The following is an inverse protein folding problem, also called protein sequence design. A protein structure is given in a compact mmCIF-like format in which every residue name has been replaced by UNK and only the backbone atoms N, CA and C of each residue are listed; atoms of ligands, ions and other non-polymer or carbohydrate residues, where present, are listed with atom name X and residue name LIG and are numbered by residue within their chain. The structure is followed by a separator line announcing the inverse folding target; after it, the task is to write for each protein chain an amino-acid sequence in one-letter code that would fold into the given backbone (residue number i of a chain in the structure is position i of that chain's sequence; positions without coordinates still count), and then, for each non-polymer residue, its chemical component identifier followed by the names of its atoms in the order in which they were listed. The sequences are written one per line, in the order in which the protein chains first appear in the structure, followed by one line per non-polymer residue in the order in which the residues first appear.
data_IF_401249729451
#
_entry.id   IF_401249729451
#
_cell.length_a   1.000
_cell.length_b   1.000
_cell.length_c   1.000
_cell.angle_alpha   90.00
_cell.angle_beta   90.00
_cell.angle_gamma   90.00
#
_symmetry.space_group_name_H-M   'P 1'
#
loop_
_entity.id
_entity.type
_entity.pdbx_description
1 polymer ?
#
# COMPACT_ATOMS: atom_id res chain seq x y z
N UNK A 1 -4.68 -16.13 -21.63
CA UNK A 1 -3.93 -15.13 -21.55
C UNK A 1 -3.45 -14.19 -22.50
N UNK A 2 -3.50 -12.85 -22.42
CA UNK A 2 -3.22 -12.17 -23.22
C UNK A 2 -1.99 -12.43 -24.53
N UNK A 3 -1.95 -12.01 -25.40
CA UNK A 3 -0.89 -12.27 -26.37
C UNK A 3 -0.02 -10.87 -27.16
N UNK A 4 0.78 -10.79 -27.15
CA UNK A 4 1.43 -9.27 -27.64
C UNK A 4 0.56 -8.30 -28.08
N UNK A 5 0.10 -8.97 -29.25
CA UNK A 5 -1.02 -7.35 -30.45
C UNK A 5 -2.03 -7.16 -29.55
N UNK A 6 -2.68 -7.74 -28.74
CA UNK A 6 -4.02 -7.66 -27.63
C UNK A 6 -2.91 -6.46 -26.16
N UNK A 7 -1.95 -6.63 -25.87
CA UNK A 7 -1.33 -5.85 -25.11
C UNK A 7 -0.79 -4.74 -25.99
N UNK A 8 -0.01 -4.43 -27.30
CA UNK A 8 -0.23 -3.41 -28.11
C UNK A 8 -1.53 -2.08 -28.75
N UNK A 9 -2.94 -3.43 -28.38
CA UNK A 9 -3.93 -2.42 -28.52
C UNK A 9 -3.77 -1.64 -27.04
N UNK A 10 -4.03 -2.43 -25.59
CA UNK A 10 -4.56 -2.02 -24.72
C UNK A 10 -3.06 -0.77 -24.62
N UNK A 11 -2.04 -0.72 -25.07
CA UNK A 11 -1.10 0.22 -24.65
C UNK A 11 -1.62 1.54 -25.81
N UNK A 12 -2.12 1.17 -26.87
CA UNK A 12 -2.60 2.29 -27.88
C UNK A 12 -3.88 2.92 -27.14
N UNK A 13 -4.60 2.24 -26.65
CA UNK A 13 -5.77 2.90 -25.87
C UNK A 13 -5.44 4.03 -24.62
N UNK A 14 -4.55 3.06 -24.17
CA UNK A 14 -4.33 3.62 -22.50
C UNK A 14 -3.08 4.61 -22.49
N UNK A 15 -1.94 4.41 -23.52
CA UNK A 15 -1.33 5.17 -23.15
C UNK A 15 0.38 5.42 -22.19
N UNK A 16 -0.20 3.70 -21.55
CA UNK A 16 0.63 3.47 -20.82
C UNK A 16 2.31 2.62 -21.56
N UNK A 17 2.97 2.26 -20.41
CA UNK A 17 4.43 1.62 -21.13
C UNK A 17 4.08 0.24 -21.33
N UNK A 18 4.38 -0.51 -22.50
CA UNK A 18 3.93 -2.14 -22.45
C UNK A 18 4.45 -2.91 -21.66
N UNK A 19 5.78 -2.87 -20.95
CA UNK A 19 6.14 -3.35 -20.17
C UNK A 19 5.86 -3.49 -18.81
N UNK A 20 5.37 -2.10 -18.59
CA UNK A 20 4.57 -2.27 -16.73
C UNK A 20 3.21 -2.61 -17.27
N UNK A 21 2.76 -2.27 -18.22
CA UNK A 21 1.01 -3.30 -18.65
C UNK A 21 1.11 -4.66 -18.57
N UNK A 22 2.00 -5.28 -18.86
CA UNK A 22 2.47 -6.57 -19.08
C UNK A 22 1.98 -6.83 -17.40
N UNK A 23 3.17 -6.06 -16.90
CA UNK A 23 3.44 -6.15 -15.20
C UNK A 23 2.41 -6.10 -14.44
N UNK A 24 1.30 -5.66 -14.51
CA UNK A 24 0.06 -4.81 -13.96
C UNK A 24 -1.21 -5.93 -14.49
N UNK A 25 -0.95 -6.54 -15.97
CA UNK A 25 -1.64 -7.88 -16.17
C UNK A 25 -1.50 -8.78 -15.16
N UNK A 26 -0.55 -9.55 -15.00
CA UNK A 26 -0.26 -10.53 -14.75
C UNK A 26 -0.62 -10.31 -12.86
N UNK A 27 0.12 -8.95 -11.99
CA UNK A 27 -0.97 -8.21 -10.81
C UNK A 27 -2.56 -9.02 -11.04
N UNK A 28 -3.02 -7.90 -11.47
CA UNK A 28 -4.34 -8.43 -11.59
C UNK A 28 -5.00 -9.77 -11.90
N UNK A 29 -4.47 -10.21 -12.74
CA UNK A 29 -4.19 -11.52 -12.60
C UNK A 29 -4.04 -12.62 -11.59
N UNK A 30 -3.16 -12.34 -10.66
CA UNK A 30 -2.92 -13.14 -9.66
C UNK A 30 -3.82 -12.10 -8.16
N UNK A 31 -4.73 -11.51 -8.69
CA UNK A 31 -4.65 -10.73 -7.49
C UNK A 31 -6.84 -11.20 -7.69
N UNK A 32 -7.01 -11.11 -8.77
CA UNK A 32 -8.36 -12.17 -9.30
C UNK A 32 -8.46 -13.38 -8.85
N UNK A 33 -7.73 -14.10 -8.60
CA UNK A 33 -7.33 -15.63 -8.41
C UNK A 33 -7.29 -15.69 -6.97
N UNK A 34 -6.57 -14.75 -6.41
CA UNK A 34 -6.37 -14.88 -5.15
C UNK A 34 -8.08 -14.36 -4.00
N UNK A 35 -8.87 -13.71 -4.76
CA UNK A 35 -9.95 -13.62 -4.24
C UNK A 35 -10.87 -14.27 -4.34
N UNK A 36 -10.81 -15.11 -5.23
CA UNK A 36 -11.81 -16.41 -5.50
C UNK A 36 -11.86 -17.06 -4.16
N UNK A 37 -10.48 -17.53 -3.28
CA UNK A 37 -10.15 -18.26 -2.52
C UNK A 37 -10.71 -17.66 -1.23
N UNK A 38 -11.78 -18.17 -0.60
CA UNK A 38 -12.05 -18.03 0.82
C UNK A 38 -11.23 -17.50 2.17
N UNK A 39 -10.33 -18.53 2.01
CA UNK A 39 -9.47 -17.84 3.00
C UNK A 39 -8.65 -16.44 2.89
N UNK A 40 -8.13 -16.70 1.64
CA UNK A 40 -7.35 -15.26 1.44
C UNK A 40 -8.34 -13.68 1.20
N UNK A 41 -9.63 -13.97 0.58
CA UNK A 41 -10.49 -13.21 0.56
C UNK A 41 -10.95 -12.33 1.91
N UNK A 42 -11.07 -13.57 2.94
CA UNK A 42 -11.62 -13.04 4.41
C UNK A 42 -10.47 -12.48 5.26
N UNK A 43 -9.10 -12.89 4.85
CA UNK A 43 -8.01 -12.54 5.68
C UNK A 43 -7.02 -11.60 5.21
N UNK A 44 -7.24 -11.30 3.94
CA UNK A 44 -6.22 -10.15 3.15
C UNK A 44 -6.73 -9.28 2.95
N UNK A 45 -6.26 -7.76 3.25
CA UNK A 45 -6.47 -6.47 2.72
C UNK A 45 -5.77 -5.98 2.17
N UNK A 46 -6.17 -5.30 1.01
CA UNK A 46 -4.89 -5.10 0.09
C UNK A 46 -4.98 -3.06 0.28
N UNK A 47 -3.50 -3.45 0.19
CA UNK A 47 -3.18 -1.73 0.75
C UNK A 47 -2.36 -1.34 -0.19
N UNK A 48 -1.30 0.02 0.30
CA UNK A 48 -0.36 0.27 -1.05
C UNK A 48 -0.79 0.70 -1.95
N UNK A 49 -0.13 1.31 -3.00
CA UNK A 49 -0.14 2.09 -4.27
C UNK A 49 -1.05 1.05 -5.50
N UNK A 50 -1.22 -0.14 -5.27
CA UNK A 50 -2.54 -0.91 -5.84
C UNK A 50 -3.79 -0.77 -5.78
N UNK A 51 -3.63 -0.55 -4.57
CA UNK A 51 -5.46 -0.32 -3.64
C UNK A 51 -5.27 0.96 -4.20
N UNK A 52 -4.70 2.22 -4.02
CA UNK A 52 -4.90 3.63 -4.60
C UNK A 52 -5.28 3.90 -5.90
N UNK A 53 -4.22 3.26 -6.31
CA UNK A 53 -4.46 3.76 -8.08
C UNK A 53 -5.52 2.80 -8.50
N UNK A 54 -5.82 1.70 -8.21
CA UNK A 54 -7.09 0.52 -8.90
C UNK A 54 -8.54 1.10 -8.11
N UNK A 55 -8.43 1.30 -7.03
CA UNK A 55 -9.53 1.15 -6.72
C UNK A 55 -10.49 2.85 -6.44
N UNK A 56 -9.11 3.77 -6.16
CA UNK A 56 -9.81 5.20 -5.48
C UNK A 56 -9.61 6.28 -6.17
N UNK A 57 -8.09 6.17 -7.46
CA UNK A 57 -7.69 6.72 -8.19
C UNK A 57 -7.86 7.30 -9.86
N UNK A 58 -8.82 5.90 -10.15
CA UNK A 58 -8.88 5.58 -11.84
C UNK A 58 -7.45 5.73 -12.52
N UNK A 59 -6.82 4.77 -11.69
CA UNK A 59 -5.36 4.09 -12.20
C UNK A 59 -4.83 5.47 -13.45
N UNK A 60 -4.19 6.84 -12.74
CA UNK A 60 -3.31 7.62 -13.06
C UNK A 60 -2.10 7.08 -13.41
N UNK A 61 -1.72 6.22 -12.52
CA UNK A 61 -0.14 5.85 -13.16
C UNK A 61 -0.68 4.41 -12.86
N UNK A 62 0.62 3.55 -13.06
CA UNK A 62 0.64 1.78 -12.98
C UNK A 62 0.95 1.27 -11.67
N UNK A 63 0.11 0.26 -11.13
CA UNK A 63 0.88 0.18 -9.89
C UNK A 63 1.55 -1.66 -10.18
N UNK A 64 2.55 -1.42 -9.54
CA UNK A 64 3.74 -3.23 -9.69
C UNK A 64 3.73 -3.95 -8.79
N UNK A 65 3.50 -3.85 -7.35
CA UNK A 65 3.65 -4.81 -6.69
C UNK A 65 2.28 -4.96 -6.07
N UNK A 66 2.43 -6.15 -4.88
CA UNK A 66 1.20 -6.53 -4.50
C UNK A 66 1.20 -6.46 -2.50
N UNK A 67 0.68 -5.41 -2.07
CA UNK A 67 0.77 -4.79 -0.46
C UNK A 67 -0.48 -5.04 0.00
N UNK A 68 -0.08 -6.34 1.02
CA UNK A 68 -1.35 -6.87 1.45
C UNK A 68 -0.97 -6.43 2.79
N UNK A 69 -2.09 -6.50 4.11
CA UNK A 69 -2.25 -6.61 5.72
C UNK A 69 -3.28 -7.94 5.58
N UNK A 70 -2.31 -9.23 6.18
CA UNK A 70 -3.35 -9.81 7.21
C UNK A 70 -4.49 -9.19 8.37
N UNK A 71 -5.33 -8.87 8.07
CA UNK A 71 -6.28 -8.92 8.91
C UNK A 71 -7.31 -9.63 9.58
N UNK A 72 -6.73 -10.56 9.78
CA UNK A 72 -7.76 -12.14 10.30
C UNK A 72 -7.64 -12.04 11.84
N UNK A 73 -6.99 -12.99 12.61
CA UNK A 73 -7.33 -13.34 13.95
C UNK A 73 -5.98 -12.42 14.37
N UNK A 74 -6.49 -12.00 15.96
CA UNK A 74 -5.36 -10.87 16.54
C UNK A 74 -4.36 -11.37 17.24
N UNK A 75 -4.59 -12.37 17.58
CA UNK A 75 -3.26 -12.94 18.15
C UNK A 75 -2.33 -13.55 18.07
N UNK A 76 -0.98 -13.70 18.28
CA UNK A 76 -0.46 -14.26 17.61
C UNK A 76 -0.38 -15.75 17.16
N UNK A 77 -0.56 -16.48 18.20
CA UNK A 77 -0.59 -18.13 17.98
C UNK A 77 -1.44 -18.28 17.08
N UNK A 78 -2.90 -17.57 17.23
CA UNK A 78 -3.77 -17.87 15.78
C UNK A 78 -3.53 -17.41 14.25
N UNK A 79 -2.72 -15.99 14.76
CA UNK A 79 -2.45 -15.65 13.34
C UNK A 79 -0.85 -16.91 12.72
N UNK A 80 -0.25 -16.80 13.70
CA UNK A 80 0.62 -17.94 12.77
C UNK A 80 0.11 -19.28 12.63
N UNK A 81 -1.10 -19.79 13.21
CA UNK A 81 -1.56 -20.94 12.18
C UNK A 81 -2.06 -20.82 11.25
N UNK A 82 -3.17 -19.52 10.72
CA UNK A 82 -3.63 -18.97 9.75
C UNK A 82 -2.89 -18.97 8.59
N UNK A 83 -1.29 -18.15 8.80
CA UNK A 83 -0.63 -18.36 8.15
C UNK A 83 0.11 -19.13 7.33
N UNK A 84 0.38 -20.21 8.11
CA UNK A 84 0.68 -21.27 7.35
C UNK A 84 -0.33 -22.00 6.07
N UNK A 85 -1.64 -21.61 6.34
CA UNK A 85 -3.01 -22.12 5.50
C UNK A 85 -2.68 -20.81 4.27
N UNK A 86 -2.47 -19.88 5.03
CA UNK A 86 -2.50 -18.42 3.51
C UNK A 86 -1.60 -19.11 3.03
N UNK A 87 -0.15 -19.25 3.46
CA UNK A 87 0.91 -18.94 2.73
C UNK A 87 0.58 -20.38 1.54
N UNK A 88 0.11 -21.60 2.30
CA UNK A 88 -0.02 -22.80 1.27
C UNK A 88 -1.31 -22.19 -0.05
N UNK A 89 -2.34 -21.86 0.57
CA UNK A 89 -2.90 -21.99 -0.44
C UNK A 89 -2.70 -20.67 -1.24
N UNK A 90 -1.68 -19.89 -0.92
CA UNK A 90 -1.20 -18.77 -1.97
C UNK A 90 -0.13 -19.30 -3.09
N UNK A 91 1.00 -20.61 -2.52
CA UNK A 91 1.62 -21.22 -3.37
C UNK A 91 0.86 -22.55 -4.04
N UNK A 92 -0.37 -22.32 -3.93
CA UNK A 92 -1.25 -23.24 -4.64
C UNK A 92 -1.69 -22.73 -6.12
N UNK A 93 -2.23 -21.43 -5.85
CA UNK A 93 -2.75 -20.27 -6.71
C UNK A 93 -2.02 -20.42 -7.60
N UNK A 94 -0.15 -19.90 -7.58
CA UNK A 94 0.32 -19.44 -8.10
C UNK A 94 0.98 -20.81 -8.96
N UNK A 95 1.04 -21.88 -8.50
CA UNK A 95 1.49 -23.02 -9.31
C UNK A 95 0.96 -23.29 -10.39
N UNK A 96 -0.98 -23.11 -9.95
CA UNK A 96 -2.09 -23.20 -10.99
C UNK A 96 -1.95 -22.38 -12.37
N UNK A 97 -1.43 -20.92 -11.88
CA UNK A 97 -0.84 -20.03 -12.95
C UNK A 97 0.27 -19.68 -13.91
N UNK A 98 0.92 -21.03 -13.68
CA UNK A 98 2.63 -20.89 -13.96
C UNK A 98 3.39 -20.03 -13.33
N UNK A 99 3.50 -19.99 -12.27
CA UNK A 99 4.53 -18.42 -11.60
C UNK A 99 5.50 -19.44 -10.92
N UNK A 100 6.80 -18.82 -11.37
CA UNK A 100 8.08 -19.50 -10.58
C UNK A 100 7.86 -18.24 -9.10
N UNK A 101 8.07 -19.16 -8.00
CA UNK A 101 7.56 -18.89 -6.88
C UNK A 101 9.18 -18.28 -6.53
N UNK A 102 9.32 -17.01 -5.79
CA UNK A 102 10.98 -17.34 -4.87
C UNK A 102 10.62 -16.30 -3.74
N UNK A 103 11.10 -16.57 -2.16
CA UNK A 103 11.23 -15.68 -1.62
C UNK A 103 12.43 -14.53 -1.49
N UNK A 104 11.52 -13.68 -0.80
CA UNK A 104 12.66 -12.69 -1.19
C UNK A 104 13.42 -12.08 0.50
N UNK A 105 13.09 -13.05 1.52
CA UNK A 105 13.95 -12.73 2.71
C UNK A 105 12.47 -12.19 3.99
N UNK A 106 11.89 -13.73 3.91
CA UNK A 106 10.53 -13.41 4.26
C UNK A 106 10.94 -13.58 5.96
N UNK A 107 10.20 -13.13 7.17
CA UNK A 107 10.79 -13.34 8.48
C UNK A 107 9.18 -13.43 9.21
N UNK A 108 9.20 -13.29 10.68
CA UNK A 108 7.59 -13.85 11.44
C UNK A 108 6.88 -13.12 11.25
N UNK A 109 7.15 -10.98 10.87
CA UNK A 109 6.08 -10.64 10.70
C UNK A 109 5.82 -10.15 9.15
N UNK A 110 6.60 -10.35 8.17
CA UNK A 110 6.33 -10.38 7.07
C UNK A 110 6.34 -11.36 5.80
N UNK A 111 5.54 -11.60 4.78
CA UNK A 111 6.35 -12.69 3.85
C UNK A 111 6.36 -11.85 2.51
N UNK A 112 7.22 -12.19 1.99
CA UNK A 112 8.04 -11.44 0.95
C UNK A 112 8.48 -12.51 -0.40
N UNK A 113 7.34 -12.13 -1.53
CA UNK A 113 7.83 -13.66 -2.53
C UNK A 113 7.60 -12.75 -4.16
N UNK A 114 8.28 -13.54 -4.66
CA UNK A 114 8.59 -12.85 -5.98
C UNK A 114 8.33 -13.64 -6.98
N UNK A 115 7.26 -13.35 -7.74
CA UNK A 115 6.48 -14.03 -8.35
C UNK A 115 6.95 -14.39 -10.19
N UNK A 116 7.73 -15.05 -10.88
CA UNK A 116 8.44 -14.69 -12.00
C UNK A 116 7.38 -15.28 -12.99
N UNK A 117 7.46 -14.73 -14.37
CA UNK A 117 6.77 -15.01 -15.23
C UNK A 117 7.88 -15.08 -16.72
N UNK A 118 7.07 -15.40 -17.44
CA UNK A 118 7.91 -15.31 -19.05
C UNK A 118 6.97 -14.37 -19.81
N UNK A 119 7.58 -13.26 -20.13
CA UNK A 119 7.22 -12.15 -20.54
C UNK A 119 6.81 -12.55 -22.37
N UNK A 120 6.01 -11.18 -23.16
CA UNK A 120 5.63 -11.39 -24.33
C UNK A 120 6.76 -11.03 -25.17
N UNK A 121 8.18 -10.47 -24.72
CA UNK A 121 8.64 -10.68 -25.09
C UNK A 121 9.93 -11.93 -24.85
N UNK A 122 9.64 -12.71 -24.80
CA UNK A 122 10.18 -14.17 -23.96
C UNK A 122 11.53 -13.91 -23.39
N UNK A 123 11.77 -13.05 -22.29
CA UNK A 123 12.41 -12.81 -21.34
C UNK A 123 11.77 -13.51 -19.98
N UNK A 124 12.33 -13.40 -18.75
CA UNK A 124 11.60 -12.99 -17.38
C UNK A 124 11.77 -12.05 -16.84
N UNK A 125 10.36 -11.70 -16.21
CA UNK A 125 10.45 -11.05 -15.35
C UNK A 125 9.31 -11.40 -14.07
N UNK A 126 9.35 -10.33 -13.05
CA UNK A 126 8.35 -10.30 -11.78
C UNK A 126 7.56 -9.39 -11.27
N UNK A 127 6.78 -10.11 -10.38
CA UNK A 127 5.74 -8.93 -9.77
C UNK A 127 6.21 -9.32 -8.01
N UNK A 128 6.22 -8.35 -7.28
CA UNK A 128 6.62 -9.03 -6.26
C UNK A 128 5.28 -8.72 -5.40
N UNK A 129 5.17 -9.42 -3.96
CA UNK A 129 4.10 -9.89 -2.85
C UNK A 129 4.47 -9.57 -1.76
N UNK A 130 4.01 -9.13 -0.90
CA UNK A 130 4.33 -8.52 0.57
C UNK A 130 3.32 -8.47 1.11
N UNK A 131 2.90 -9.31 2.45
CA UNK A 131 2.24 -9.48 3.21
C UNK A 131 2.53 -9.16 4.23
N UNK A 132 2.13 -8.19 5.11
CA UNK A 132 2.36 -8.01 6.46
C UNK A 132 1.60 -8.60 7.63
N UNK A 133 2.28 -9.41 8.47
CA UNK A 133 1.15 -9.83 9.74
C UNK A 133 1.35 -9.00 10.66
N UNK A 134 2.41 -7.93 10.92
CA UNK A 134 2.32 -7.41 12.25
C UNK A 134 1.37 -6.18 11.91
N UNK A 135 1.33 -5.29 11.20
CA UNK A 135 0.53 -4.47 11.28
C UNK A 135 -1.56 -4.96 10.67
N UNK A 136 -1.80 -5.66 11.48
CA UNK A 136 -2.99 -6.86 11.41
C UNK A 136 -4.74 -5.76 12.20
N UNK A 137 -4.58 -5.08 12.51
CA UNK A 137 -5.53 -4.52 13.27
C UNK A 137 -6.14 -3.12 12.30
N UNK A 138 -6.86 -3.29 11.23
CA UNK A 138 -7.46 -1.61 10.92
C UNK A 138 -7.91 -0.55 11.80
N UNK A 139 -7.35 0.32 11.37
CA UNK A 139 -7.57 1.00 12.41
C UNK A 139 -9.47 2.39 12.17
N UNK A 140 -9.83 1.72 11.32
CA UNK A 140 -11.36 1.92 10.55
C UNK A 140 -11.61 0.77 10.25
N UNK A 141 -12.52 1.16 9.56
CA UNK A 141 -13.03 0.08 8.86
C UNK A 141 -12.62 -1.12 7.31
N UNK A 142 -12.48 -1.85 7.75
CA UNK A 142 -12.20 -2.73 6.29
C UNK A 142 -13.31 -2.51 5.54
N UNK A 143 -13.21 -2.65 3.95
CA UNK A 143 -14.31 -2.32 3.31
C UNK A 143 -14.46 -3.01 2.17
N UNK A 144 -15.01 -3.51 1.60
CA UNK A 144 -14.99 -4.48 0.59
C UNK A 144 -15.62 -3.33 -0.81
N UNK A 145 -14.55 -3.53 -1.75
CA UNK A 145 -14.19 -2.06 -2.91
C UNK A 145 -14.17 -2.60 -4.25
N UNK A 146 -14.94 -2.37 -4.83
CA UNK A 146 -14.82 -2.63 -6.52
C UNK A 146 -13.27 -2.69 -7.23
N UNK A 147 -12.42 -3.52 -7.76
CA UNK A 147 -11.44 -3.40 -8.32
C UNK A 147 -12.12 -3.35 -10.10
N UNK A 148 -11.67 -2.38 -9.96
CA UNK A 148 -11.86 -2.11 -12.63
C UNK A 148 -10.39 -2.96 -13.00
N UNK A 149 -10.43 -4.10 -13.71
CA UNK A 149 -9.45 -4.14 -14.51
C UNK A 149 -9.76 -3.76 -16.00
N UNK A 150 -8.32 -2.75 -16.18
CA UNK A 150 -8.47 -2.91 -17.83
C UNK A 150 -7.64 -3.49 -18.60
N UNK A 151 -8.24 -4.98 -18.34
CA UNK A 151 -7.96 -6.29 -18.86
C UNK A 151 -9.24 -6.89 -19.63
N UNK A 152 -9.19 -7.05 -20.75
CA UNK A 152 -10.59 -7.45 -21.15
C UNK A 152 -10.91 -9.46 -20.66
N UNK A 153 -10.03 -10.29 -20.57
CA UNK A 153 -9.99 -11.18 -19.76
C UNK A 153 -10.33 -11.56 -18.50
N UNK A 154 -9.81 -10.59 -17.93
CA UNK A 154 -9.95 -10.73 -16.57
C UNK A 154 -11.44 -9.65 -16.32
N UNK A 155 -12.31 -9.86 -15.82
CA UNK A 155 -13.83 -9.16 -15.04
C UNK A 155 -13.19 -8.35 -14.09
N UNK A 156 -13.84 -7.38 -13.71
CA UNK A 156 -14.23 -6.76 -12.70
C UNK A 156 -14.53 -7.35 -11.35
N UNK A 157 -13.91 -7.51 -10.44
CA UNK A 157 -14.27 -7.96 -9.00
C UNK A 157 -14.34 -6.95 -7.98
N UNK A 158 -14.74 -7.84 -6.67
CA UNK A 158 -14.57 -6.97 -5.11
C UNK A 158 -13.71 -7.76 -4.34
N UNK A 159 -12.75 -7.03 -3.92
CA UNK A 159 -11.93 -6.94 -2.72
C UNK A 159 -11.80 -6.50 -1.82
N UNK A 160 -11.10 -6.88 -0.03
CA UNK A 160 -11.09 -5.80 1.29
C UNK A 160 -9.63 -5.12 0.78
N UNK A 161 -10.26 -3.88 0.99
CA UNK A 161 -9.11 -2.92 1.50
C UNK A 161 -9.68 -1.87 2.34
N UNK A 162 -8.78 -1.02 2.67
CA UNK A 162 -8.80 0.08 3.82
C UNK A 162 -9.53 1.20 3.32
N UNK A 163 -9.82 2.27 3.97
CA UNK A 163 -10.81 3.67 3.30
C UNK A 163 -9.65 4.64 2.62
N UNK A 164 -10.20 5.47 2.04
CA UNK A 164 -9.20 6.21 1.10
C UNK A 164 -8.26 6.93 2.18
N UNK A 165 -8.97 8.06 3.65
CA UNK A 165 -8.10 8.02 4.76
C UNK A 165 -7.10 7.21 5.22
N UNK A 166 -7.29 6.09 5.37
CA UNK A 166 -6.58 4.66 6.08
C UNK A 166 -5.27 4.68 5.00
N UNK A 167 -5.70 4.98 3.93
CA UNK A 167 -4.54 4.41 2.80
C UNK A 167 -3.79 5.64 2.49
N UNK A 168 -4.34 7.07 2.77
CA UNK A 168 -3.70 8.17 2.93
C UNK A 168 -2.53 8.20 4.55
N UNK A 169 -3.36 7.84 5.39
CA UNK A 169 -2.22 7.83 6.35
C UNK A 169 -1.41 7.01 6.43
N UNK A 170 -1.64 5.76 5.97
CA UNK A 170 -0.52 4.54 5.42
C UNK A 170 0.76 5.43 3.94
N UNK A 171 0.04 5.72 3.14
CA UNK A 171 0.97 6.62 2.42
C UNK A 171 1.58 7.68 2.62
N UNK A 172 1.03 8.53 3.42
CA UNK A 172 1.77 9.81 4.18
C UNK A 172 3.55 9.55 5.00
N UNK A 173 2.61 8.17 5.89
CA UNK A 173 4.04 7.80 6.87
C UNK A 173 4.95 7.12 6.06
N UNK A 174 4.66 6.10 5.06
CA UNK A 174 5.67 5.61 4.37
C UNK A 174 6.24 6.41 3.84
N UNK A 175 5.62 7.67 3.03
CA UNK A 175 6.76 9.03 2.43
C UNK A 175 7.60 9.27 3.06
N UNK A 176 7.65 9.64 4.24
CA UNK A 176 8.30 10.27 5.41
C UNK A 176 9.35 9.12 5.79
N UNK A 177 9.31 7.93 5.60
CA UNK A 177 10.05 6.91 6.43
C UNK A 177 11.37 6.52 4.86
N UNK A 178 10.72 6.25 3.63
CA UNK A 178 11.43 6.00 2.82
C UNK A 178 11.63 7.10 1.31
N UNK A 179 11.06 7.72 1.70
CA UNK A 179 11.13 8.72 0.69
C UNK A 179 11.23 8.47 -1.05
N UNK A 180 9.96 7.82 -1.56
CA UNK A 180 9.89 7.09 -3.07
C UNK A 180 8.96 8.40 -3.77
N UNK A 181 9.40 8.37 -5.26
CA UNK A 181 8.57 9.25 -5.74
C UNK A 181 7.39 9.41 -6.04
N UNK A 182 7.56 8.17 -6.30
CA UNK A 182 5.89 7.50 -6.58
C UNK A 182 4.80 7.78 -5.17
N UNK A 183 5.48 7.91 -3.94
CA UNK A 183 4.67 8.15 -3.23
C UNK A 183 4.42 9.83 -3.00
N UNK A 184 5.09 10.47 -3.76
CA UNK A 184 4.76 11.93 -3.78
C UNK A 184 4.04 12.02 -4.92
N UNK A 185 4.23 11.86 -5.67
CA UNK A 185 2.90 11.55 -6.68
C UNK A 185 1.79 10.80 -6.44
N UNK A 186 1.31 10.09 -5.71
CA UNK A 186 0.18 9.53 -5.06
C UNK A 186 -0.44 10.57 -4.02
N UNK A 187 0.68 10.82 -3.41
CA UNK A 187 0.02 12.05 -2.32
C UNK A 187 -0.39 13.61 -3.09
N UNK A 188 0.16 13.79 -4.10
CA UNK A 188 -0.60 14.85 -4.68
C UNK A 188 -1.71 14.69 -5.78
N UNK A 189 -2.22 13.50 -6.16
CA UNK A 189 -2.90 13.16 -6.44
C UNK A 189 -4.05 12.75 -5.44
N UNK A 190 -3.83 12.41 -4.30
CA UNK A 190 -4.86 12.56 -3.09
C UNK A 190 -5.37 13.95 -2.09
N UNK A 191 -4.28 14.48 -2.29
CA UNK A 191 -4.54 16.12 -1.84
C UNK A 191 -5.81 16.77 -2.46
N UNK A 192 -5.72 16.60 -3.48
CA UNK A 192 -6.82 16.91 -4.89
C UNK A 192 -9.04 15.80 -4.30
N UNK A 193 -8.58 15.06 -3.52
CA UNK A 193 -9.51 14.13 -2.98
C UNK A 193 -10.59 14.34 -1.90
N UNK A 194 -11.80 14.34 -2.02
CA UNK A 194 -12.26 15.27 -0.88
C UNK A 194 -12.34 13.76 0.16
N UNK A 195 -11.66 14.35 1.09
CA UNK A 195 -11.28 13.17 1.86
C UNK A 195 -11.49 14.13 3.42
N UNK A 196 -11.52 13.47 4.73
CA UNK A 196 -11.82 14.10 6.20
C UNK A 196 -10.36 13.84 6.58
N UNK A 197 -9.88 15.20 6.76
CA UNK A 197 -8.48 15.87 7.03
C UNK A 197 -8.45 15.11 8.60
N UNK A 198 -9.42 15.38 9.07
CA UNK A 198 -8.88 15.14 10.94
C UNK A 198 -9.01 13.83 11.14
N UNK A 199 -9.72 12.64 9.93
CA UNK A 199 -9.64 11.34 9.99
C UNK A 199 -8.45 11.09 9.61
N UNK A 200 -7.66 11.39 8.33
CA UNK A 200 -6.58 11.31 8.00
C UNK A 200 -5.43 11.68 9.40
N UNK A 201 -5.41 12.41 9.99
CA UNK A 201 -4.57 13.11 11.14
C UNK A 201 -4.80 12.14 12.03
N UNK A 202 -5.86 11.49 12.54
CA UNK A 202 -6.27 10.43 14.09
C UNK A 202 -5.36 9.55 13.52
N UNK A 203 -6.08 8.60 12.05
CA UNK A 203 -5.22 7.38 11.72
C UNK A 203 -3.14 7.87 11.28
N UNK A 204 -3.14 8.91 10.84
CA UNK A 204 -1.39 8.97 10.79
C UNK A 204 -0.68 9.58 12.12
N UNK A 205 -1.25 9.91 12.97
CA UNK A 205 -1.03 9.95 14.46
C UNK A 205 -0.63 7.88 14.95
N UNK A 206 -1.43 7.31 14.86
CA UNK A 206 -1.11 6.03 15.13
C UNK A 206 0.31 5.48 14.10
N UNK A 207 -0.23 5.24 12.83
CA UNK A 207 1.01 4.90 12.13
C UNK A 207 2.13 5.55 11.61
N UNK A 208 2.81 6.87 12.22
CA UNK A 208 3.58 7.53 12.92
C UNK A 208 4.18 6.51 14.01
N UNK A 209 3.48 6.57 15.19
CA UNK A 209 4.22 6.10 16.04
C UNK A 209 4.58 4.40 15.77
N UNK A 210 3.95 3.81 14.68
CA UNK A 210 4.50 2.38 14.54
C UNK A 210 5.61 2.29 13.29
N UNK A 211 5.98 3.72 12.74
CA UNK A 211 7.44 3.70 11.86
C UNK A 211 8.09 4.53 12.73
N UNK A 212 7.91 5.49 12.74
CA UNK A 212 9.38 6.26 13.27
C UNK A 212 9.46 6.35 14.30
N UNK A 213 11.37 7.11 14.77
CA UNK A 213 12.04 6.75 15.71
C UNK A 213 12.23 8.28 16.37
N UNK A 214 11.59 9.10 16.31
CA UNK A 214 10.89 9.71 16.98
C UNK A 214 10.06 10.82 17.21
N UNK A 215 9.67 11.73 17.63
CA UNK A 215 8.24 12.43 17.98
C UNK A 215 7.80 13.29 17.35
N UNK A 216 8.37 13.80 16.48
CA UNK A 216 8.38 15.01 15.41
C UNK A 216 8.60 14.31 13.60
N UNK A 217 7.66 14.53 13.15
CA UNK A 217 7.82 14.15 11.83
C UNK A 217 8.52 15.20 11.26
N UNK A 218 9.64 15.15 9.78
CA UNK A 218 10.29 15.72 9.46
C UNK A 218 10.02 15.32 8.00
N UNK A 219 9.12 16.41 7.49
CA UNK A 219 8.87 16.91 6.40
C UNK A 219 9.65 17.31 5.37
N UNK A 220 11.03 17.95 5.90
CA UNK A 220 11.85 18.46 5.10
C UNK A 220 12.73 17.57 3.94
N UNK A 221 12.70 16.32 4.50
CA UNK A 221 13.07 15.56 3.05
C UNK A 221 12.37 15.20 2.13
N UNK A 222 11.58 16.07 2.20
CA UNK A 222 10.62 16.19 1.05
C UNK A 222 11.12 17.19 -0.19
N UNK A 223 11.70 18.55 0.79
CA UNK A 223 11.97 19.23 0.21
C UNK A 223 13.32 19.17 -1.12
N UNK A 224 14.13 17.77 -0.12
CA UNK A 224 15.18 17.82 -0.87
C UNK A 224 15.07 16.59 -2.57
N UNK A 225 14.11 16.31 -2.72
CA UNK A 225 13.81 15.85 -3.87
C UNK A 225 14.44 16.44 -5.51
N UNK A 226 14.98 15.44 -5.92
CA UNK A 226 15.31 16.18 -7.16
C UNK A 226 13.95 16.61 -8.49
N UNK A 227 14.05 17.32 -8.82
CA UNK A 227 12.79 17.58 -9.86
C UNK A 227 13.34 16.74 -10.90
N UNK A 228 13.91 17.27 -11.69
CA UNK A 228 14.53 15.72 -13.03
C UNK A 228 14.30 14.13 -12.34
N UNK A 229 14.53 14.08 -11.65
CA UNK A 229 14.61 12.59 -10.89
C UNK A 229 13.02 12.28 -10.87
N UNK A 230 12.17 13.39 -10.26
CA UNK A 230 11.19 13.00 -10.11
C UNK A 230 10.05 12.73 -11.79
N UNK A 231 10.49 13.43 -12.68
CA UNK A 231 10.52 13.54 -14.14
C UNK A 231 10.47 12.10 -14.48
N UNK A 232 11.96 11.93 -14.65
CA UNK A 232 12.32 10.14 -15.19
C UNK A 232 11.73 9.37 -14.32
N UNK A 233 11.80 9.10 -12.95
CA UNK A 233 11.09 7.81 -12.19
C UNK A 233 9.62 7.87 -12.79
N UNK A 234 8.90 8.95 -12.22
CA UNK A 234 7.52 8.82 -12.84
C UNK A 234 6.96 8.66 -14.20
N UNK A 235 7.30 9.17 -15.32
CA UNK A 235 7.67 8.85 -16.74
C UNK A 235 7.18 7.70 -17.29
N UNK A 236 7.99 6.48 -16.80
CA UNK A 236 7.53 5.15 -16.95
C UNK A 236 6.08 4.61 -16.62
N UNK A 237 5.74 5.36 -15.12
CA UNK A 237 4.49 4.69 -14.62
C UNK A 237 3.11 5.23 -15.15
N UNK A 238 3.17 6.16 -15.74
CA UNK A 238 2.33 7.35 -15.70
C UNK A 238 1.66 6.91 -17.61
N UNK A 239 0.82 7.81 -17.90
CA UNK A 239 0.26 7.78 -19.30
C UNK A 239 1.31 8.54 -20.50
N UNK A 240 1.46 7.96 -21.45
CA UNK A 240 2.62 9.43 -22.33
C UNK A 240 1.88 10.72 -22.68
N UNK A 241 0.70 10.62 -22.55
CA UNK A 241 -0.15 11.62 -22.53
C UNK A 241 -0.25 12.71 -21.45
N UNK A 242 0.14 12.03 -20.52
CA UNK A 242 0.18 12.94 -18.90
C UNK A 242 1.25 13.89 -19.52
N UNK A 243 1.15 15.22 -19.19
CA UNK A 243 2.21 16.40 -18.84
C UNK A 243 2.16 16.69 -17.29
N UNK A 244 3.33 16.34 -16.85
CA UNK A 244 3.71 16.34 -15.49
C UNK A 244 4.67 17.74 -15.32
N UNK A 245 3.86 18.26 -14.25
CA UNK A 245 4.92 19.51 -13.25
C UNK A 245 5.43 19.32 -12.21
N UNK A 246 6.79 18.36 -12.31
CA UNK A 246 7.47 17.96 -10.79
C UNK A 246 7.42 18.96 -9.63
N UNK A 247 7.15 20.60 -9.93
CA UNK A 247 7.69 21.47 -8.97
C UNK A 247 5.82 21.43 -8.12
N UNK A 248 5.01 21.20 -8.99
CA UNK A 248 3.78 21.10 -8.68
C UNK A 248 2.80 19.91 -7.69
N UNK A 249 3.69 19.04 -8.46
CA UNK A 249 3.60 17.61 -7.55
C UNK A 249 4.59 17.48 -6.23
N UNK A 250 5.23 18.11 -6.19
CA UNK A 250 6.59 18.65 -4.89
C UNK A 250 5.87 19.25 -3.94
N UNK A 251 5.15 20.87 -4.27
CA UNK A 251 4.33 21.61 -3.87
C UNK A 251 3.42 21.17 -3.08
N UNK A 252 2.36 20.36 -3.72
CA UNK A 252 1.04 19.85 -3.18
C UNK A 252 0.97 18.51 -1.96
N UNK A 253 2.32 17.84 -2.50
CA UNK A 253 2.93 16.71 -1.72
C UNK A 253 3.25 17.26 -0.44
N UNK A 254 3.67 18.29 -0.36
CA UNK A 254 4.65 18.91 0.90
C UNK A 254 3.31 20.14 1.70
N UNK A 255 2.65 20.57 0.88
CA UNK A 255 1.60 21.32 1.36
C UNK A 255 0.64 20.22 2.52
N UNK A 256 0.34 19.24 1.63
CA UNK A 256 -0.63 17.91 2.30
C UNK A 256 -0.35 17.25 3.82
N UNK A 257 1.27 16.99 3.17
CA UNK A 257 1.82 16.63 4.65
C UNK A 257 1.89 17.45 5.51
N UNK A 258 2.61 18.64 5.56
CA UNK A 258 2.04 19.52 6.36
C UNK A 258 0.74 19.59 7.36
N UNK A 259 -0.57 19.47 6.19
CA UNK A 259 -1.29 19.28 6.76
C UNK A 259 -2.23 18.16 7.81
N UNK A 260 -1.41 17.22 7.25
CA UNK A 260 -1.81 15.67 7.94
C UNK A 260 -1.27 15.83 8.95
N UNK A 261 0.27 15.58 9.10
CA UNK A 261 1.10 15.95 10.31
C UNK A 261 1.16 17.15 11.21
N UNK A 262 -0.26 18.10 10.81
CA UNK A 262 -0.18 19.30 12.16
C UNK A 262 -1.31 18.84 13.03
N UNK A 263 -0.33 17.86 13.91
CA UNK A 263 -1.28 17.42 14.89
C UNK A 263 -1.65 18.20 16.16
N UNK A 264 -3.25 17.66 16.37
CA UNK A 264 -3.51 18.76 17.64
C UNK A 264 -2.66 18.21 18.79
N UNK A 265 -3.11 19.24 20.05
CA UNK A 265 -2.29 18.91 21.43
C UNK A 265 -2.79 17.40 21.95
N UNK A 266 -3.86 16.64 21.84
CA UNK A 266 -4.17 15.34 22.03
C UNK A 266 -3.21 14.52 21.14
N UNK A 267 -3.37 14.96 20.00
CA UNK A 267 -2.01 13.60 19.22
C UNK A 267 -0.95 13.85 19.86
N UNK A 268 -0.43 14.97 19.69
CA UNK A 268 1.05 15.66 20.08
C UNK A 268 1.30 14.76 21.36
N UNK A 269 0.66 14.95 22.12
CA UNK A 269 0.64 14.33 23.60
C UNK A 269 0.69 12.56 23.78
N UNK A 270 -0.14 11.80 22.33
CA UNK A 270 -0.41 10.67 22.59
C UNK A 270 1.04 10.43 21.64
N UNK A 271 1.50 10.86 20.90
CA UNK A 271 2.95 10.53 20.74
C UNK A 271 4.19 10.52 21.24
N UNK A 272 3.96 11.76 22.31
CA UNK A 272 5.21 12.25 23.27
C UNK A 272 4.72 11.06 24.22
N UNK A 273 3.84 10.85 24.87
CA UNK A 273 3.97 9.87 25.31
C UNK A 273 4.66 8.33 25.01
N UNK A 274 3.77 7.71 23.80
CA UNK A 274 4.54 6.81 22.84
C UNK A 274 5.65 6.74 23.37
N UNK A 275 6.69 7.82 22.80
CA UNK A 275 8.22 7.55 22.64
C UNK A 275 8.75 7.50 23.77
N UNK A 276 8.38 8.43 24.94
CA UNK A 276 8.85 9.12 26.25
C UNK A 276 8.79 7.90 27.54
N UNK A 277 7.21 7.65 27.42
CA UNK A 277 6.81 6.64 28.41
C UNK A 277 6.89 5.11 27.90
N UNK A 278 6.62 4.94 27.16
CA UNK A 278 6.42 3.67 26.31
C UNK A 278 4.50 3.38 26.05
N UNK A 279 3.74 4.24 26.47
CA UNK A 279 2.63 4.11 26.91
C UNK A 279 1.62 4.50 25.78
N UNK A 280 0.48 3.36 25.19
CA UNK A 280 -0.72 3.82 24.89
C UNK A 280 -1.81 4.54 25.32
N UNK A 281 -1.90 5.84 24.98
CA UNK A 281 -3.19 6.48 25.92
C UNK A 281 -4.08 6.19 24.95
N UNK A 282 -4.94 5.58 24.57
CA UNK A 282 -5.84 5.53 23.14
C UNK A 282 -7.01 6.61 23.32
N UNK A 283 -7.31 6.89 24.73
CA UNK A 283 -8.38 8.15 24.60
C UNK A 283 -8.28 9.40 24.22
N UNK A 284 -6.85 9.91 24.01
CA UNK A 284 -6.43 10.63 23.12
C UNK A 284 -6.41 10.57 21.48
N UNK A 285 -7.18 9.78 21.12
CA UNK A 285 -7.20 10.19 19.15
C UNK A 285 -8.56 9.90 18.68
N UNK A 286 -9.51 8.80 20.09
CA UNK A 286 -10.82 9.07 19.37
C UNK A 286 -11.02 8.03 17.90
N UNK A 287 -10.14 7.10 18.41
CA UNK A 287 -10.49 6.21 17.48
C UNK A 287 -10.88 4.88 18.59
N UNK A 288 -11.11 3.94 18.01
CA UNK A 288 -11.59 2.53 18.81
C UNK A 288 -10.65 2.21 19.87
N UNK A 289 -10.45 2.39 21.26
CA UNK A 289 -9.36 2.08 22.38
C UNK A 289 -9.05 0.93 22.01
N UNK A 290 -9.84 -0.36 21.82
CA UNK A 290 -9.59 -1.70 22.05
C UNK A 290 -8.89 -2.27 20.59
N UNK A 291 -8.58 -1.22 19.76
CA UNK A 291 -7.76 -1.52 18.43
C UNK A 291 -6.62 -1.05 18.67
N UNK A 292 -6.37 0.11 19.30
CA UNK A 292 -5.45 1.17 19.66
C UNK A 292 -4.19 0.51 20.41
N UNK A 293 -5.21 -0.12 21.66
CA UNK A 293 -4.58 -0.52 22.61
C UNK A 293 -3.46 -1.77 22.60
N UNK A 294 -4.57 -2.73 21.73
CA UNK A 294 -3.80 -4.02 21.04
C UNK A 294 -3.62 -4.40 20.02
N UNK A 295 -3.05 -3.17 19.65
CA UNK A 295 -2.77 -2.81 18.20
C UNK A 295 -1.21 -3.85 18.03
N UNK A 296 -0.92 -4.55 17.25
CA UNK A 296 0.24 -5.72 17.69
C UNK A 296 1.76 -4.62 16.80
N UNK A 297 1.33 -4.15 16.00
CA UNK A 297 2.29 -3.41 15.57
C UNK A 297 3.10 -1.93 16.37
N UNK A 298 2.05 -1.75 17.35
CA UNK A 298 2.27 -0.78 18.53
C UNK A 298 3.30 -1.23 19.46
N UNK A 299 2.38 -2.40 19.97
CA UNK A 299 3.10 -3.34 21.05
C UNK A 299 4.24 -3.57 20.33
N UNK A 300 4.59 -4.26 19.70
CA UNK A 300 6.12 -4.17 19.18
C UNK A 300 6.92 -3.47 18.79
N UNK A 301 6.42 -2.18 18.55
CA UNK A 301 7.33 -1.09 18.27
C UNK A 301 7.71 -0.41 19.80
N UNK A 302 7.35 -0.55 20.72
CA UNK A 302 6.95 -0.09 22.58
C UNK A 302 8.17 -1.02 22.79
N UNK A 303 8.69 -2.31 22.75
CA UNK A 303 9.62 -3.22 22.74
C UNK A 303 10.75 -2.55 22.40
N UNK A 304 10.33 -2.18 21.15
CA UNK A 304 11.63 -1.54 20.29
C UNK A 304 12.53 -0.62 20.23
N UNK A 305 11.83 0.79 21.42
CA UNK A 305 11.76 2.11 21.56
C UNK A 305 13.35 2.15 22.59
N UNK A 306 14.60 2.32 22.34
CA UNK A 306 15.75 1.97 23.70
C UNK A 306 15.51 3.48 24.64
#
# INVERSE_FOLDING_TARGET
MLIRKEFEQIQKTTGFNLELLEKAYHLTRVLNEMQKHPILRENLTLKGGTALNFIYLNIPRLSIDLDFNYTGKITKEEMVKQRLQIEKEIKEIFSKLDYNIRDRGSSYIISRQSLQYQTIRYTRDHIKIEINYLDRVPLGKREKKKFSSMFPDIPTFSLASYSIEELTSQKSTACLDRSEIRDLYDLHLLSKQKMSIEKIQKFSTIYYCMSATNSKPDISKIKGFDIKKIQQELHQFIRNSEKLDPNVIKEDACMFLKEIFAFNKPQQKFIDIFFKEKKILAELIEINETKVTRHPALLHKIQKIK
#
